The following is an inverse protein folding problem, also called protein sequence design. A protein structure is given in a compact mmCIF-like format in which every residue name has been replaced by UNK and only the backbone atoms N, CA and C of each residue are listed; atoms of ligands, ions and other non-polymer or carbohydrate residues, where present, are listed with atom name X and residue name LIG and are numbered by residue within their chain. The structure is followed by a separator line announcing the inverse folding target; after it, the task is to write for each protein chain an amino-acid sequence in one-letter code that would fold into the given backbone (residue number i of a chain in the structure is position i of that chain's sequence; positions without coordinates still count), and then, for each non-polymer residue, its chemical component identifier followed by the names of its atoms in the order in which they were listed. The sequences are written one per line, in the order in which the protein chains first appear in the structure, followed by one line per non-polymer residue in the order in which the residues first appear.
data_IF_979951315936
#
_entry.id   IF_979951315936
#
_cell.length_a   1.000
_cell.length_b   1.000
_cell.length_c   1.000
_cell.angle_alpha   90.00
_cell.angle_beta   90.00
_cell.angle_gamma   90.00
#
_symmetry.space_group_name_H-M   'P 1'
#
loop_
_entity.id
_entity.type
_entity.pdbx_description
1 polymer ?
#
# COMPACT_ATOMS: atom_id res chain seq x y z
N UNK A 1 2.21 26.98 -6.69
CA UNK A 1 2.03 25.79 -7.16
C UNK A 1 1.21 24.59 -6.55
N UNK A 2 1.33 23.24 -7.04
CA UNK A 2 0.24 22.51 -6.82
C UNK A 2 1.26 20.99 -5.98
N UNK A 3 1.51 20.40 -4.80
CA UNK A 3 1.72 19.56 -4.30
C UNK A 3 0.70 18.00 -4.39
N UNK A 4 0.38 16.91 -5.34
CA UNK A 4 -0.33 16.13 -4.87
C UNK A 4 0.24 14.86 -4.31
N UNK A 5 -0.54 14.06 -3.61
CA UNK A 5 -0.07 13.03 -2.61
C UNK A 5 -1.13 11.82 -2.43
N UNK A 6 -0.74 10.93 -3.12
CA UNK A 6 -1.09 9.29 -3.17
C UNK A 6 -1.10 8.67 -2.66
N UNK A 7 -1.62 7.57 -2.49
CA UNK A 7 -0.81 5.99 -1.85
C UNK A 7 -1.24 4.90 -3.25
N UNK A 8 -0.75 4.32 -2.56
CA UNK A 8 -0.60 2.63 -3.24
C UNK A 8 -0.27 1.51 -2.37
N UNK A 9 -1.41 0.71 -2.40
CA UNK A 9 -0.96 -1.01 -1.49
C UNK A 9 -1.44 -0.87 -0.83
N UNK A 10 -1.95 0.16 0.25
CA UNK A 10 -2.01 0.46 1.42
C UNK A 10 -3.20 -0.81 1.61
N UNK A 11 -4.62 -1.09 0.43
CA UNK A 11 -5.89 -1.88 0.69
C UNK A 11 -5.46 -3.68 0.28
N UNK A 12 -4.20 -3.37 -0.35
CA UNK A 12 -3.60 -4.74 -0.66
C UNK A 12 -3.40 -5.77 0.30
N UNK A 13 -3.32 -6.87 0.04
CA UNK A 13 -3.24 -8.14 0.76
C UNK A 13 -2.01 -8.65 1.43
N UNK A 14 -1.19 -8.09 0.84
CA UNK A 14 0.55 -7.94 0.99
C UNK A 14 1.52 -7.07 0.62
N UNK A 15 2.90 -7.35 0.73
CA UNK A 15 4.02 -6.16 0.67
C UNK A 15 4.06 -4.94 1.30
N UNK A 16 4.72 -4.39 1.17
CA UNK A 16 4.70 -2.65 1.45
C UNK A 16 3.25 -2.11 0.82
N UNK A 17 3.23 -0.56 1.24
CA UNK A 17 2.47 0.01 0.71
C UNK A 17 3.55 1.51 0.35
N UNK A 18 2.95 2.53 -0.96
CA UNK A 18 3.89 3.41 -1.07
C UNK A 18 2.94 4.97 -1.12
N UNK A 19 3.56 5.46 -0.69
CA UNK A 19 3.43 6.75 -0.49
C UNK A 19 4.14 7.85 -1.99
N UNK A 20 3.29 8.53 -2.46
CA UNK A 20 4.10 9.50 -3.16
C UNK A 20 3.60 11.12 -3.25
N UNK A 21 4.35 12.01 -3.29
CA UNK A 21 4.64 13.35 -3.62
C UNK A 21 4.94 13.99 -4.55
N UNK A 22 4.34 14.95 -5.06
CA UNK A 22 4.33 15.34 -6.64
C UNK A 22 4.12 16.47 -6.74
N UNK A 23 5.28 17.63 -7.11
CA UNK A 23 5.02 19.38 -7.32
C UNK A 23 4.54 18.72 -8.76
N UNK A 24 3.72 19.34 -9.35
CA UNK A 24 3.15 19.43 -10.48
C UNK A 24 3.91 20.16 -11.76
N UNK A 25 4.23 21.60 -11.54
CA UNK A 25 5.09 22.81 -11.84
C UNK A 25 6.56 22.48 -11.85
N UNK A 26 7.19 21.32 -11.13
CA UNK A 26 8.37 21.34 -11.65
C UNK A 26 8.37 19.41 -11.79
N UNK A 27 7.44 18.69 -11.99
CA UNK A 27 7.69 18.01 -11.88
C UNK A 27 8.63 16.90 -11.28
N UNK A 28 9.31 17.06 -10.32
CA UNK A 28 9.69 16.64 -8.68
C UNK A 28 8.33 15.65 -7.71
N UNK A 29 9.18 14.32 -8.10
CA UNK A 29 8.17 13.47 -7.62
C UNK A 29 9.13 12.36 -6.72
N UNK A 30 8.58 12.10 -5.51
CA UNK A 30 9.60 11.46 -4.36
C UNK A 30 8.29 10.25 -3.68
N UNK A 31 8.90 9.05 -3.30
CA UNK A 31 8.34 8.14 -2.53
C UNK A 31 8.81 7.91 -1.14
N UNK A 32 7.66 7.59 -0.27
CA UNK A 32 7.92 6.85 0.72
C UNK A 32 7.22 5.49 1.33
N UNK A 33 8.08 4.76 1.94
CA UNK A 33 7.48 3.46 1.88
C UNK A 33 7.02 3.12 3.56
N UNK A 34 5.71 2.49 3.25
CA UNK A 34 5.05 2.08 4.36
C UNK A 34 5.32 0.88 4.57
N UNK A 35 6.16 0.19 5.51
CA UNK A 35 6.59 -1.17 5.40
C UNK A 35 5.41 -2.09 5.80
N UNK A 36 5.19 -3.72 5.53
CA UNK A 36 4.53 -4.36 6.03
C UNK A 36 4.04 -4.47 7.04
N UNK A 37 5.08 -4.01 8.00
CA UNK A 37 4.89 -4.53 9.30
C UNK A 37 4.32 -3.86 9.88
N UNK A 38 3.88 -2.35 9.78
CA UNK A 38 3.05 -1.52 10.08
C UNK A 38 1.89 -2.05 9.89
N UNK A 39 1.26 -2.75 9.05
CA UNK A 39 -0.03 -3.40 8.83
C UNK A 39 -0.41 -4.76 9.28
N UNK A 40 0.82 -4.98 10.65
CA UNK A 40 0.63 -6.16 11.02
C UNK A 40 -1.16 -5.64 12.44
N UNK A 41 -1.44 -7.63 12.72
CA UNK A 41 -2.62 -6.92 13.74
C UNK A 41 -2.42 -5.53 15.19
N UNK A 42 -1.07 -5.69 15.87
CA UNK A 42 -0.86 -4.71 16.79
C UNK A 42 -0.81 -3.77 16.36
N UNK A 43 -0.10 -3.51 15.31
CA UNK A 43 0.56 -2.24 14.77
C UNK A 43 -0.90 -1.60 14.25
N UNK A 44 -1.17 -2.17 13.19
CA UNK A 44 -2.67 -2.03 12.65
C UNK A 44 -3.70 -1.61 13.58
N UNK A 45 -4.01 -2.49 14.85
CA UNK A 45 -5.07 -2.07 16.14
C UNK A 45 -4.57 -0.29 16.32
N UNK A 46 -3.28 -0.17 17.33
CA UNK A 46 -2.55 1.35 17.46
C UNK A 46 -2.48 1.90 16.54
N UNK A 47 -2.67 1.62 15.28
CA UNK A 47 -3.35 2.50 14.21
C UNK A 47 -2.06 3.14 13.60
N UNK A 48 -0.60 2.20 13.89
CA UNK A 48 0.75 2.70 13.72
C UNK A 48 1.27 2.80 12.03
N UNK A 49 0.04 2.49 10.90
CA UNK A 49 0.16 2.88 9.76
C UNK A 49 -0.25 4.21 9.14
N UNK A 50 -0.88 4.61 10.12
CA UNK A 50 -1.62 6.30 10.02
C UNK A 50 -0.31 7.24 10.69
N UNK A 51 -0.13 7.00 12.27
CA UNK A 51 1.26 8.04 12.38
C UNK A 51 2.37 7.88 11.36
N UNK A 52 2.48 6.80 10.87
CA UNK A 52 3.98 6.85 10.07
C UNK A 52 3.28 7.88 8.74
N UNK A 53 2.02 7.36 8.39
CA UNK A 53 1.67 8.58 7.18
C UNK A 53 2.38 9.58 7.46
N UNK A 54 1.99 10.21 8.32
CA UNK A 54 2.08 11.79 8.54
C UNK A 54 3.43 12.05 8.84
N UNK A 55 4.42 11.10 9.18
CA UNK A 55 6.08 11.56 9.82
C UNK A 55 6.60 11.46 8.41
N UNK A 56 5.95 10.51 7.67
CA UNK A 56 6.54 10.50 6.23
C UNK A 56 5.97 11.52 5.16
N UNK A 57 4.69 12.08 5.14
CA UNK A 57 4.63 13.34 4.32
C UNK A 57 5.13 14.40 5.05
N UNK A 58 5.34 14.69 6.24
CA UNK A 58 6.52 16.02 6.46
C UNK A 58 7.04 15.85 5.96
N UNK A 59 8.31 14.60 5.94
CA UNK A 59 8.93 14.31 5.50
C UNK A 59 9.90 14.56 3.86
N UNK A 60 8.51 14.49 3.27
CA UNK A 60 8.19 14.60 1.80
C UNK A 60 8.16 15.79 1.19
N UNK A 61 7.41 16.60 2.22
CA UNK A 61 7.43 18.12 2.41
C UNK A 61 8.10 18.71 2.36
N UNK A 62 9.11 18.61 3.87
CA UNK A 62 10.72 19.34 3.53
C UNK A 62 11.45 18.90 2.68
N UNK A 63 11.65 18.03 1.97
CA UNK A 63 12.18 17.32 0.83
C UNK A 63 12.11 18.46 -0.01
N UNK A 64 10.99 18.65 -0.64
CA UNK A 64 10.33 19.33 -1.58
C UNK A 64 10.54 20.91 -1.48
N UNK A 65 10.82 21.09 -0.28
CA UNK A 65 11.06 22.67 0.53
C UNK A 65 9.55 23.12 0.57
N UNK A 66 8.47 22.88 0.76
CA UNK A 66 7.05 22.56 0.87
C UNK A 66 6.91 24.51 1.24
N UNK A 67 6.35 25.54 0.48
CA UNK A 67 5.81 26.38 1.33
C UNK A 67 4.48 26.66 1.20
N UNK A 68 3.88 26.80 2.69
CA UNK A 68 2.19 26.80 3.28
C UNK A 68 1.69 28.44 2.40
N UNK A 69 2.51 28.73 2.35
CA UNK A 69 2.15 30.76 1.54
C UNK A 69 1.54 30.63 0.17
N UNK A 70 2.57 29.64 -0.51
CA UNK A 70 2.47 29.66 -1.72
C UNK A 70 2.27 28.64 -2.58
N UNK A 71 1.80 26.96 -1.76
CA UNK A 71 1.29 26.16 -2.54
C UNK A 71 0.45 25.42 -1.75
N UNK A 72 -0.65 24.85 -2.47
CA UNK A 72 -1.90 23.98 -2.15
C UNK A 72 -1.44 22.99 -2.26
N UNK A 73 -1.76 22.03 -1.32
CA UNK A 73 -2.03 20.07 -1.39
C UNK A 73 -3.42 19.67 -2.09
N UNK A 74 -3.12 18.74 -2.48
CA UNK A 74 -4.25 17.96 -3.22
C UNK A 74 -4.22 16.62 -2.48
N UNK A 75 -4.50 16.16 -1.77
CA UNK A 75 -4.53 15.04 -0.78
C UNK A 75 -5.30 13.49 -1.55
N UNK A 76 -4.85 12.72 -1.45
CA UNK A 76 -6.64 11.66 -1.61
C UNK A 76 -7.00 11.51 -0.78
N UNK A 77 -7.85 10.77 -0.98
CA UNK A 77 -9.21 10.38 -0.19
C UNK A 77 -9.09 9.28 0.46
N UNK A 78 -7.58 8.65 0.24
CA UNK A 78 -7.65 7.35 1.21
C UNK A 78 -7.22 7.22 3.07
N UNK A 79 -8.06 6.51 3.11
CA UNK A 79 -7.90 6.06 5.04
C UNK A 79 -7.19 6.43 5.38
N UNK A 80 -5.60 6.19 4.91
CA UNK A 80 -4.13 6.47 5.19
C UNK A 80 -3.84 7.41 5.56
N UNK A 81 -4.58 8.48 4.97
CA UNK A 81 -4.03 9.82 5.43
C UNK A 81 -5.11 10.60 6.13
N UNK A 82 -6.10 9.80 6.93
CA UNK A 82 -6.67 10.05 8.09
C UNK A 82 -6.57 11.56 8.99
N UNK A 83 -4.94 10.79 9.56
CA UNK A 83 -4.08 11.51 10.55
C UNK A 83 -3.56 12.89 10.00
N UNK A 84 -3.06 12.37 8.16
CA UNK A 84 -2.55 13.58 8.09
C UNK A 84 -3.28 15.02 7.90
N UNK A 85 -4.68 14.39 7.14
CA UNK A 85 -5.97 15.68 7.08
C UNK A 85 -5.65 16.11 8.98
N UNK A 86 -5.69 15.92 9.68
CA UNK A 86 -5.52 16.32 11.23
C UNK A 86 -4.15 17.05 11.43
N UNK A 87 -3.07 16.71 11.22
CA UNK A 87 -2.11 17.57 10.92
C UNK A 87 -2.04 18.73 9.87
N UNK A 88 -2.41 18.67 8.78
CA UNK A 88 -2.55 20.03 7.70
C UNK A 88 -3.64 20.85 8.54
N UNK A 89 -4.68 20.75 9.17
CA UNK A 89 -5.50 21.44 9.97
C UNK A 89 -4.72 22.33 11.20
N UNK A 90 -3.98 21.25 11.96
CA UNK A 90 -3.47 21.93 13.32
C UNK A 90 -2.47 23.05 12.97
N UNK A 91 -1.20 22.72 11.45
CA UNK A 91 -0.56 23.29 10.92
C UNK A 91 -0.86 24.54 9.90
N UNK A 92 -2.01 24.81 10.15
CA UNK A 92 -2.61 25.63 9.16
C UNK A 92 -2.63 25.93 7.54
N UNK A 93 -1.78 23.96 6.94
CA UNK A 93 -1.55 24.21 6.08
C UNK A 93 -2.73 24.07 4.82
N UNK A 94 -2.97 24.55 3.86
CA UNK A 94 -4.30 24.96 2.84
C UNK A 94 -4.21 23.56 2.05
N UNK A 95 -5.20 22.36 2.00
CA UNK A 95 -5.28 21.33 1.73
C UNK A 95 -6.87 21.35 0.88
N UNK A 96 -6.63 20.18 -0.10
CA UNK A 96 -7.76 19.41 -0.92
C UNK A 96 -8.15 18.34 -1.11
N UNK A 97 -9.05 17.98 -0.61
CA UNK A 97 -9.24 16.21 -0.48
C UNK A 97 -10.13 15.86 -2.19
N UNK A 98 -9.09 15.05 -2.71
CA UNK A 98 -9.63 15.08 -4.32
C UNK A 98 -9.11 13.42 -4.46
N UNK A 99 -9.46 12.98 -5.68
CA UNK A 99 -9.24 11.65 -6.48
C UNK A 99 -7.90 12.45 -7.46
N UNK A 100 -6.67 11.58 -7.03
CA UNK A 100 -5.35 11.83 -7.67
C UNK A 100 -5.62 10.92 -8.59
N UNK A 101 -5.23 11.56 -10.20
CA UNK A 101 -5.37 11.14 -11.02
C UNK A 101 -4.19 11.05 -12.07
N UNK A 102 -3.47 10.17 -13.22
CA UNK A 102 -2.71 10.23 -14.18
C UNK A 102 -1.26 10.52 -13.45
N UNK A 103 -0.31 11.28 -13.39
CA UNK A 103 1.06 10.99 -13.12
C UNK A 103 1.38 10.52 -12.13
N UNK A 104 0.75 11.25 -10.99
CA UNK A 104 1.18 10.66 -10.15
C UNK A 104 0.72 9.12 -9.40
N UNK A 105 -0.73 9.10 -9.79
CA UNK A 105 -1.04 7.61 -9.65
C UNK A 105 -0.15 6.80 -10.02
N UNK A 106 -0.18 6.75 -11.36
CA UNK A 106 0.82 6.27 -12.53
C UNK A 106 1.92 5.98 -11.26
N UNK A 107 2.51 6.18 -11.09
CA UNK A 107 4.33 6.28 -10.67
C UNK A 107 3.75 5.16 -9.26
N UNK A 108 3.03 5.93 -8.20
CA UNK A 108 2.61 4.77 -7.13
C UNK A 108 2.05 3.84 -7.43
N UNK A 109 1.38 3.45 -8.35
CA UNK A 109 1.15 2.14 -8.78
C UNK A 109 2.13 1.76 -9.39
N UNK A 110 2.69 1.96 -10.77
CA UNK A 110 3.66 1.22 -10.71
C UNK A 110 5.15 0.98 -9.75
N UNK A 111 5.37 1.77 -8.61
CA UNK A 111 6.01 1.55 -7.65
C UNK A 111 5.94 -0.19 -7.00
N UNK A 112 4.16 0.21 -6.72
CA UNK A 112 4.01 -1.13 -6.04
C UNK A 112 3.93 -2.44 -7.12
N UNK A 113 3.53 -2.19 -8.08
CA UNK A 113 3.33 -3.78 -9.12
C UNK A 113 5.05 -3.54 -9.66
N UNK A 114 5.56 -3.18 -9.51
CA UNK A 114 7.90 -2.97 -9.32
C UNK A 114 7.69 -4.10 -8.04
N UNK A 115 6.99 -3.64 -6.95
CA UNK A 115 7.68 -4.32 -5.39
C UNK A 115 7.17 -5.44 -5.16
N UNK A 116 5.91 -5.69 -6.00
CA UNK A 116 5.15 -6.96 -5.68
C UNK A 116 5.90 -7.70 -7.05
N UNK A 117 5.97 -7.61 -8.00
CA UNK A 117 7.21 -8.21 -8.92
C UNK A 117 8.53 -8.73 -8.66
N UNK A 118 9.27 -7.85 -8.56
CA UNK A 118 10.83 -7.94 -8.50
C UNK A 118 10.76 -8.31 -7.38
N UNK A 119 10.67 -7.81 -6.01
CA UNK A 119 10.76 -7.67 -4.70
C UNK A 119 10.38 -9.20 -3.70
N UNK A 120 8.84 -9.20 -3.78
CA UNK A 120 7.82 -10.28 -4.08
C UNK A 120 8.00 -11.89 -4.90
N UNK A 121 8.42 -11.27 -6.25
CA UNK A 121 7.86 -12.55 -7.43
C UNK A 121 6.81 -12.19 -7.49
N UNK A 122 5.81 -11.90 -7.22
CA UNK A 122 4.40 -12.08 -7.54
C UNK A 122 4.56 -11.96 -9.48
N UNK A 123 4.53 -13.12 -9.84
CA UNK A 123 3.99 -13.21 -11.50
C UNK A 123 2.40 -13.80 -11.62
N UNK A 124 2.53 -12.24 -12.13
CA UNK A 124 0.73 -12.52 -12.96
C UNK A 124 0.60 -11.37 -13.86
N UNK A 125 -0.07 -11.51 -14.71
CA UNK A 125 0.02 -10.58 -15.88
C UNK A 125 -1.68 -9.79 -15.03
N UNK A 126 -2.61 -10.33 -14.09
CA UNK A 126 -3.39 -9.75 -13.45
C UNK A 126 -3.29 -8.77 -12.66
N UNK A 127 -1.85 -8.68 -12.47
CA UNK A 127 -1.67 -7.67 -11.12
C UNK A 127 -2.16 -6.14 -11.59
N UNK A 128 -1.98 -5.77 -12.66
CA UNK A 128 -1.57 -4.55 -13.24
C UNK A 128 -3.63 -4.15 -13.46
N UNK A 129 -4.23 -4.79 -13.15
CA UNK A 129 -5.86 -4.90 -13.69
C UNK A 129 -6.44 -3.90 -12.59
N UNK A 130 -6.96 -2.76 -12.41
CA UNK A 130 -7.45 -2.17 -11.65
C UNK A 130 -8.43 -2.92 -10.60
N UNK A 131 -8.99 -3.93 -10.77
CA UNK A 131 -10.27 -4.12 -9.88
C UNK A 131 -9.82 -4.92 -8.64
N UNK A 132 -9.47 -4.32 -7.28
CA UNK A 132 -9.13 -4.67 -5.98
C UNK A 132 -9.67 -6.09 -5.76
N UNK A 133 -10.65 -6.82 -6.12
CA UNK A 133 -11.37 -8.29 -6.35
C UNK A 133 -9.95 -9.20 -6.84
N UNK A 134 -9.70 -8.81 -7.96
CA UNK A 134 -8.90 -9.45 -8.95
C UNK A 134 -7.58 -9.77 -8.15
N UNK A 135 -7.10 -8.33 -8.20
CA UNK A 135 -5.44 -8.51 -7.93
C UNK A 135 -5.70 -8.89 -6.19
N UNK A 136 -6.55 -8.97 -5.37
CA UNK A 136 -6.73 -9.71 -4.11
C UNK A 136 -6.92 -11.57 -3.93
N UNK A 137 -7.45 -11.94 -5.12
CA UNK A 137 -6.86 -13.58 -5.74
C UNK A 137 -5.86 -14.05 -6.34
N UNK A 138 -5.08 -12.93 -6.92
CA UNK A 138 -4.03 -13.07 -7.42
C UNK A 138 -2.84 -13.16 -6.11
N UNK A 139 -3.03 -12.02 -5.12
CA UNK A 139 -1.76 -12.10 -3.95
C UNK A 139 -2.36 -13.16 -3.05
N UNK A 140 -3.73 -13.43 -2.89
CA UNK A 140 -3.89 -14.95 -2.21
C UNK A 140 -3.37 -15.95 -2.87
N UNK A 141 -3.60 -16.38 -3.76
CA UNK A 141 -3.08 -17.26 -4.73
C UNK A 141 -1.61 -17.43 -4.45
N UNK A 142 -0.76 -16.29 -4.55
CA UNK A 142 0.63 -16.38 -3.86
C UNK A 142 1.02 -16.68 -2.63
N UNK A 143 0.35 -16.30 -1.64
CA UNK A 143 0.36 -16.89 -0.38
C UNK A 143 0.13 -18.20 0.23
N UNK A 144 -0.82 -18.78 -0.56
CA UNK A 144 -1.09 -20.40 -0.57
C UNK A 144 -0.26 -20.62 -1.25
N UNK A 145 0.39 -20.81 -2.23
CA UNK A 145 1.53 -21.51 -2.79
C UNK A 145 2.95 -21.74 -1.99
N UNK A 146 2.96 -20.99 -1.16
CA UNK A 146 4.45 -21.58 -0.12
C UNK A 146 3.90 -20.44 1.47
N UNK A 147 2.88 -21.24 2.20
CA UNK A 147 2.28 -20.30 3.36
C UNK A 147 2.95 -19.67 3.75
N UNK A 148 3.73 -21.14 4.43
CA UNK A 148 4.84 -20.73 5.72
C UNK A 148 5.99 -19.80 5.35
N UNK A 149 6.19 -19.62 4.28
CA UNK A 149 7.30 -18.60 3.86
C UNK A 149 6.76 -17.58 3.70
N UNK A 150 5.50 -17.27 2.99
CA UNK A 150 4.96 -16.21 2.91
C UNK A 150 3.90 -15.46 3.48
N UNK A 151 3.67 -16.25 4.70
CA UNK A 151 2.49 -15.25 5.29
C UNK A 151 3.18 -14.09 5.66
N UNK A 152 4.41 -14.07 6.59
CA UNK A 152 5.37 -12.71 6.90
C UNK A 152 4.86 -11.81 5.87
N UNK A 153 4.09 -11.85 4.43
CA UNK A 153 4.55 -10.46 3.97
C UNK A 153 2.86 -10.20 3.76
N UNK A 154 1.80 -11.18 4.62
CA UNK A 154 0.66 -9.96 4.86
C UNK A 154 0.48 -9.31 5.62
N UNK A 155 -0.49 -8.66 5.32
CA UNK A 155 -1.22 -7.34 6.20
C UNK A 155 -2.03 -8.02 7.33
N UNK A 156 -1.68 -8.39 8.23
CA UNK A 156 -2.08 -9.49 8.97
C UNK A 156 -3.66 -8.92 9.90
N UNK A 157 -3.48 -7.19 9.82
CA UNK A 157 -4.29 -6.44 10.76
C UNK A 157 -5.26 -6.48 9.81
N UNK A 158 -5.86 -6.78 8.90
CA UNK A 158 -7.24 -6.84 8.27
C UNK A 158 -8.09 -7.71 8.80
N UNK A 159 -8.78 -7.36 9.29
CA UNK A 159 -10.15 -8.76 10.29
C UNK A 159 -10.17 -9.56 9.46
N UNK A 160 -10.48 -9.68 7.93
CA UNK A 160 -10.84 -10.70 7.21
C UNK A 160 -9.69 -11.75 6.97
N UNK A 161 -8.46 -11.23 7.23
CA UNK A 161 -6.99 -12.43 7.15
C UNK A 161 -7.44 -13.71 8.34
N UNK A 162 -7.52 -12.97 9.63
CA UNK A 162 -7.74 -13.78 10.43
C UNK A 162 -8.79 -13.94 11.16
N UNK A 163 -9.65 -13.66 10.16
CA UNK A 163 -11.17 -14.38 10.72
C UNK A 163 -11.85 -15.49 9.32
N UNK A 164 -11.60 -15.39 8.56
CA UNK A 164 -11.84 -16.08 7.17
C UNK A 164 -10.46 -16.51 6.30
N UNK A 165 -9.37 -15.83 5.98
CA UNK A 165 -8.98 -16.23 4.88
C UNK A 165 -7.47 -16.93 5.00
N UNK A 166 -7.04 -16.50 6.51
CA UNK A 166 -5.79 -17.59 6.79
C UNK A 166 -6.01 -18.87 6.81
N UNK A 167 -7.10 -19.35 7.05
CA UNK A 167 -7.47 -21.35 7.39
C UNK A 167 -7.66 -21.36 6.38
N UNK A 168 -8.51 -20.46 5.07
CA UNK A 168 -8.71 -21.20 3.58
C UNK A 168 -7.11 -20.96 2.56
N UNK A 169 -6.38 -20.27 3.32
CA UNK A 169 -4.80 -20.01 2.58
C UNK A 169 -4.05 -21.83 2.77
N UNK A 170 -3.88 -22.01 3.97
CA UNK A 170 -3.74 -23.28 4.66
C UNK A 170 -3.96 -24.79 4.47
N UNK A 171 -5.81 -25.03 4.54
CA UNK A 171 -6.24 -25.78 3.96
C UNK A 171 -6.20 -25.83 1.85
N UNK A 172 -6.04 -24.57 1.17
CA UNK A 172 -5.58 -24.25 0.01
C UNK A 172 -4.03 -25.33 -0.01
N UNK A 173 -3.15 -24.47 0.74
CA UNK A 173 -1.90 -24.84 0.43
C UNK A 173 -1.88 -26.57 0.98
N UNK A 174 -2.35 -27.02 2.15
CA UNK A 174 -2.38 -28.05 2.41
C UNK A 174 -2.63 -29.85 0.98
N UNK A 175 -4.05 -28.93 0.29
CA UNK A 175 -4.43 -29.48 -1.05
C UNK A 175 -3.57 -29.90 -2.20
N UNK A 176 -2.66 -28.93 -2.25
CA UNK A 176 -1.62 -28.50 -3.18
C UNK A 176 -0.59 -29.48 -3.15
N UNK A 177 -0.03 -29.46 -1.53
CA UNK A 177 1.16 -30.24 -1.57
C UNK A 177 0.70 -32.19 -1.50
N UNK A 178 -0.54 -32.59 -1.13
CA UNK A 178 -1.17 -33.39 -1.31
C UNK A 178 -1.18 -34.02 -2.60
N UNK A 179 -1.79 -33.35 -3.87
CA UNK A 179 -1.81 -33.38 -4.97
C UNK A 179 0.11 -33.33 -5.88
N UNK A 180 1.33 -32.99 -5.32
CA UNK A 180 2.11 -32.92 -5.63
C UNK A 180 2.70 -34.68 -5.40
N UNK A 181 2.49 -34.66 -4.19
CA UNK A 181 2.75 -36.34 -4.02
C UNK A 181 2.28 -37.49 -4.35
N UNK A 182 0.94 -36.95 -5.05
CA UNK A 182 0.36 -38.32 -5.74
C UNK A 182 0.71 -38.08 -7.22
N UNK A 183 1.57 -37.00 -7.52
CA UNK A 183 2.16 -37.05 -9.00
C UNK A 183 3.36 -37.41 -9.14
N UNK A 184 4.43 -37.55 -8.16
CA UNK A 184 5.50 -38.48 -8.03
C UNK A 184 5.50 -40.32 -7.64
N UNK A 185 4.51 -40.71 -7.40
CA UNK A 185 4.76 -41.68 -7.04
C UNK A 185 3.59 -42.50 -8.34
#
# INVERSE_FOLDING_TARGET
MTIEIDDSGTGDLIGNAFLGLFRRETGELIFRTLSVELFKEENWQNKKPLEKAVELVKDGLRELNFNKDNEIIKLCRGNIFDQVRFYFIEEGINYEDTIVEGKLQDAVEGKLINHLRNDLGVRSKQLTKKSGAKRFFVLFNWVCYDFYNREKYVKSGFKKWNTVWRDRAIEKYNKMQKSKKKKRT
#
